data_IF_176834736842
#
_entry.id   IF_176834736842
#
_cell.length_a   1.000
_cell.length_b   1.000
_cell.length_c   1.000
_cell.angle_alpha   90.00
_cell.angle_beta   90.00
_cell.angle_gamma   90.00
#
_symmetry.space_group_name_H-M   'P 1'
#
loop_
_entity.id
_entity.type
_entity.pdbx_description
1 polymer ?
#
# COMPACT_ATOMS: atom_id res chain seq x y z
N UNK A 1 -5.39 -1.10 -22.84
CA UNK A 1 -4.01 -1.36 -22.42
C UNK A 1 -2.94 -2.11 -22.94
N UNK A 2 -2.91 -3.20 -22.21
CA UNK A 2 -2.06 -4.68 -22.22
C UNK A 2 -2.17 -5.33 -23.48
N UNK A 3 -3.00 -5.03 -24.23
CA UNK A 3 -3.33 -5.76 -25.50
C UNK A 3 -2.60 -4.62 -26.84
N UNK A 4 -2.54 -3.44 -26.26
CA UNK A 4 -2.82 -2.78 -27.51
C UNK A 4 -0.86 -1.97 -27.34
N UNK A 5 -0.14 -1.99 -25.97
CA UNK A 5 1.04 -1.98 -25.60
C UNK A 5 1.89 -3.13 -25.11
N UNK A 6 1.63 -4.32 -24.81
CA UNK A 6 1.79 -4.97 -24.09
C UNK A 6 2.46 -4.53 -22.92
N UNK A 7 3.46 -5.38 -22.06
CA UNK A 7 3.94 -4.84 -20.92
C UNK A 7 5.36 -5.44 -20.31
N UNK A 8 6.24 -4.91 -20.68
CA UNK A 8 8.04 -5.18 -20.17
C UNK A 8 7.54 -5.70 -18.85
N UNK A 9 8.19 -6.74 -17.86
CA UNK A 9 7.69 -7.45 -16.57
C UNK A 9 8.86 -8.15 -16.32
N UNK A 10 9.24 -7.98 -14.77
CA UNK A 10 10.23 -9.07 -14.56
C UNK A 10 10.11 -10.24 -13.65
N UNK A 11 8.86 -10.84 -14.48
CA UNK A 11 8.16 -12.03 -13.98
C UNK A 11 6.21 -12.16 -13.85
N UNK A 12 5.63 -11.29 -14.80
CA UNK A 12 4.35 -10.92 -14.43
C UNK A 12 4.09 -9.98 -13.46
N UNK A 13 2.42 -9.26 -13.37
CA UNK A 13 2.20 -8.66 -12.11
C UNK A 13 1.02 -9.20 -11.74
N UNK A 14 0.37 -8.57 -10.30
CA UNK A 14 -0.84 -8.90 -9.85
C UNK A 14 -1.39 -7.53 -9.41
N UNK A 15 -2.56 -7.08 -9.73
CA UNK A 15 -3.38 -6.37 -9.71
C UNK A 15 -4.89 -6.71 -8.35
N UNK A 16 -5.42 -5.99 -7.74
CA UNK A 16 -6.33 -5.36 -7.19
C UNK A 16 -7.26 -4.64 -7.97
N UNK A 17 -8.05 -4.44 -8.85
CA UNK A 17 -9.35 -3.65 -9.11
C UNK A 17 -10.29 -3.68 -8.72
N UNK A 18 -10.84 -2.30 -7.50
CA UNK A 18 -12.47 -2.22 -7.33
C UNK A 18 -12.70 -1.26 -7.25
N UNK A 19 -14.03 -1.24 -6.75
CA UNK A 19 -14.67 0.09 -6.56
C UNK A 19 -15.86 -0.27 -5.42
N UNK A 20 -16.82 0.27 -5.54
CA UNK A 20 -18.11 0.38 -4.11
C UNK A 20 -18.51 -0.98 -4.06
N UNK A 21 -18.80 -1.93 -5.35
CA UNK A 21 -19.65 -2.59 -5.47
C UNK A 21 -18.78 -3.99 -6.21
N UNK A 22 -17.79 -4.07 -6.12
CA UNK A 22 -17.12 -5.53 -6.36
C UNK A 22 -15.48 -5.23 -6.10
N UNK A 23 -14.92 -6.26 -6.56
CA UNK A 23 -13.25 -5.95 -6.85
C UNK A 23 -13.23 -7.28 -7.27
N UNK A 24 -12.03 -7.07 -8.00
CA UNK A 24 -11.14 -8.11 -9.09
C UNK A 24 -9.54 -8.36 -8.91
N UNK A 25 -9.36 -9.65 -8.52
CA UNK A 25 -7.77 -9.95 -8.98
C UNK A 25 -7.69 -10.14 -10.39
N UNK A 26 -6.36 -9.64 -10.80
CA UNK A 26 -6.19 -9.14 -12.14
C UNK A 26 -4.75 -10.00 -12.56
N UNK A 27 -3.94 -11.12 -12.81
CA UNK A 27 -2.53 -11.44 -13.38
C UNK A 27 -2.38 -10.88 -14.52
N UNK A 28 -1.37 -10.56 -15.10
CA UNK A 28 -0.63 -9.93 -16.01
C UNK A 28 0.47 -11.00 -15.94
N UNK A 29 0.87 -11.47 -17.34
CA UNK A 29 1.72 -13.52 -17.76
C UNK A 29 3.01 -12.05 -18.19
N UNK A 30 4.68 -12.71 -18.10
CA UNK A 30 5.17 -12.67 -18.68
C UNK A 30 5.53 -12.77 -20.02
N UNK A 31 6.30 -12.67 -21.15
CA UNK A 31 6.32 -13.18 -21.97
C UNK A 31 6.02 -12.61 -23.42
N UNK A 32 5.32 -11.39 -23.42
CA UNK A 32 4.94 -10.84 -24.81
C UNK A 32 3.93 -11.39 -25.31
N UNK A 33 2.89 -12.35 -24.85
CA UNK A 33 1.94 -12.82 -25.49
C UNK A 33 0.97 -12.25 -25.14
N UNK A 34 0.36 -11.38 -24.52
CA UNK A 34 -0.52 -10.49 -24.42
C UNK A 34 -1.69 -11.44 -23.18
N UNK A 35 -1.14 -12.14 -22.27
CA UNK A 35 -2.15 -13.29 -21.73
C UNK A 35 -1.95 -12.51 -19.88
N UNK A 36 -3.44 -12.34 -19.81
CA UNK A 36 -4.25 -12.35 -18.94
C UNK A 36 -5.44 -12.85 -18.35
N UNK A 37 -5.31 -12.68 -16.92
CA UNK A 37 -6.63 -13.17 -16.03
C UNK A 37 -7.33 -12.38 -14.98
N UNK A 38 -8.36 -12.39 -15.07
CA UNK A 38 -8.93 -12.06 -14.05
C UNK A 38 -10.41 -12.41 -13.25
N UNK A 39 -10.17 -12.56 -11.65
CA UNK A 39 -11.16 -13.39 -10.93
C UNK A 39 -11.78 -12.31 -9.99
N UNK A 40 -13.20 -12.17 -9.94
CA UNK A 40 -13.84 -11.26 -9.33
C UNK A 40 -14.38 -11.76 -8.42
N UNK A 41 -13.88 -11.22 -7.13
CA UNK A 41 -13.97 -11.56 -5.66
C UNK A 41 -15.85 -11.60 -5.60
N UNK A 42 -16.01 -12.92 -4.71
CA UNK A 42 -17.05 -12.51 -3.93
C UNK A 42 -17.36 -11.47 -2.87
N UNK A 43 -18.57 -11.51 -2.56
CA UNK A 43 -19.58 -10.26 -1.78
C UNK A 43 -18.39 -10.35 0.35
N UNK A 44 -17.88 -11.66 0.30
CA UNK A 44 -17.44 -12.07 1.96
C UNK A 44 -16.13 -12.63 1.29
N UNK A 45 -15.61 -12.65 0.64
CA UNK A 45 -13.81 -12.88 -0.23
C UNK A 45 -13.00 -11.94 0.79
N UNK A 46 -12.38 -12.25 1.42
CA UNK A 46 -10.29 -11.34 1.39
C UNK A 46 -9.91 -12.00 1.05
N UNK A 47 -8.74 -11.19 0.07
CA UNK A 47 -7.94 -11.56 -1.03
C UNK A 47 -6.59 -10.54 -0.28
N UNK A 48 -5.31 -11.77 -0.31
CA UNK A 48 -4.28 -11.19 -0.02
C UNK A 48 -3.18 -11.27 -1.53
N UNK A 49 -2.43 -10.53 -2.03
CA UNK A 49 -2.02 -11.13 -3.13
C UNK A 49 -0.53 -10.82 -3.14
N UNK A 50 -0.07 -11.84 -2.56
CA UNK A 50 1.39 -12.06 -2.28
C UNK A 50 2.11 -12.97 -2.25
N UNK A 51 3.04 -13.59 -3.40
CA UNK A 51 3.04 -13.29 -5.17
C UNK A 51 1.20 -13.64 -5.21
N UNK A 52 0.70 -12.47 -6.56
CA UNK A 52 -0.60 -12.76 -6.76
C UNK A 52 -0.88 -14.03 -7.50
N UNK A 53 -1.97 -14.95 -7.09
CA UNK A 53 -2.21 -15.95 -8.05
C UNK A 53 -3.61 -15.79 -7.69
N UNK A 54 -4.38 -16.55 -9.50
CA UNK A 54 -5.90 -17.10 -9.32
C UNK A 54 -5.17 -18.86 -9.91
N UNK A 55 -6.53 -19.22 -8.77
CA UNK A 55 -6.24 -20.90 -8.49
C UNK A 55 -7.02 -21.47 -10.41
N UNK A 56 -8.29 -22.37 -9.90
CA UNK A 56 -9.13 -23.18 -10.80
C UNK A 56 -10.05 -22.35 -11.80
N UNK A 57 -9.76 -22.08 -12.75
CA UNK A 57 -10.74 -21.24 -13.73
C UNK A 57 -11.87 -22.10 -14.93
N UNK A 58 -12.91 -22.09 -14.61
CA UNK A 58 -13.76 -23.04 -15.76
C UNK A 58 -12.85 -22.47 -17.53
N UNK A 59 -12.36 -23.58 -18.07
CA UNK A 59 -12.37 -23.43 -19.71
C UNK A 59 -12.94 -22.60 -20.30
N UNK A 60 -14.12 -22.84 -20.65
CA UNK A 60 -15.32 -22.41 -21.46
C UNK A 60 -15.56 -21.05 -20.65
N UNK A 61 -14.83 -20.27 -19.99
CA UNK A 61 -15.30 -19.16 -19.23
C UNK A 61 -16.46 -19.50 -18.74
N UNK A 62 -16.97 -18.06 -18.00
CA UNK A 62 -18.76 -18.51 -17.62
C UNK A 62 -19.33 -16.81 -17.74
N UNK A 63 -19.18 -16.20 -18.96
CA UNK A 63 -19.28 -14.90 -19.73
C UNK A 63 -19.13 -14.01 -18.96
N UNK A 64 -18.01 -14.02 -18.00
CA UNK A 64 -17.13 -12.67 -17.46
C UNK A 64 -17.92 -12.60 -16.40
N UNK A 65 -18.86 -13.50 -15.52
CA UNK A 65 -19.36 -13.55 -14.58
C UNK A 65 -18.58 -12.81 -13.29
N UNK A 66 -17.57 -14.35 -13.47
CA UNK A 66 -16.14 -14.44 -12.18
C UNK A 66 -15.09 -14.19 -12.64
N UNK A 67 -15.02 -15.25 -14.02
CA UNK A 67 -13.71 -14.57 -14.85
C UNK A 67 -13.89 -14.00 -16.17
N UNK A 68 -12.21 -13.34 -16.16
CA UNK A 68 -11.83 -12.95 -17.37
C UNK A 68 -10.99 -13.31 -17.70
N UNK A 69 -10.49 -13.45 -19.36
CA UNK A 69 -9.22 -14.10 -19.60
C UNK A 69 -8.93 -13.49 -21.20
N UNK A 70 -7.71 -13.35 -21.52
CA UNK A 70 -7.39 -13.38 -23.27
C UNK A 70 -7.58 -14.21 -24.25
N UNK A 71 -8.32 -14.09 -25.08
CA UNK A 71 -9.14 -14.81 -25.80
C UNK A 71 -7.69 -16.08 -26.40
N UNK A 72 -6.56 -15.91 -26.26
CA UNK A 72 -5.74 -16.63 -26.33
C UNK A 72 -5.11 -17.76 -25.53
N UNK A 73 -5.98 -17.15 -24.39
CA UNK A 73 -5.24 -17.82 -22.84
C UNK A 73 -5.37 -19.68 -22.83
N UNK A 74 -6.10 -19.96 -23.22
CA UNK A 74 -6.60 -21.68 -22.92
C UNK A 74 -5.32 -21.83 -24.31
N UNK A 75 -5.27 -21.89 -25.38
CA UNK A 75 -4.73 -22.49 -26.80
C UNK A 75 -3.45 -21.84 -26.42
N UNK A 76 -2.97 -21.34 -26.00
CA UNK A 76 -1.47 -20.67 -25.70
C UNK A 76 -0.85 -21.57 -24.80
N UNK A 77 -1.31 -22.13 -24.19
CA UNK A 77 -1.21 -22.98 -22.90
C UNK A 77 -0.99 -24.53 -23.76
N UNK A 78 -1.97 -24.73 -24.55
CA UNK A 78 -1.88 -26.27 -25.35
C UNK A 78 -0.90 -26.44 -26.14
N UNK A 79 -0.87 -25.39 -27.15
CA UNK A 79 0.28 -25.05 -28.10
C UNK A 79 1.75 -25.00 -27.44
N UNK A 80 1.55 -24.87 -26.18
CA UNK A 80 2.98 -25.16 -25.73
C UNK A 80 3.34 -26.06 -25.02
N UNK A 81 2.38 -27.05 -25.09
CA UNK A 81 2.51 -28.30 -24.03
C UNK A 81 2.29 -27.99 -22.61
N UNK A 82 1.94 -27.23 -22.07
CA UNK A 82 1.65 -26.66 -20.83
C UNK A 82 0.31 -26.99 -20.30
N UNK A 83 -0.44 -27.21 -21.02
CA UNK A 83 -2.06 -27.92 -20.98
C UNK A 83 -2.66 -28.82 -21.78
N UNK A 84 -3.52 -29.99 -20.87
CA UNK A 84 -3.57 -30.65 -21.99
C UNK A 84 -5.20 -31.14 -21.81
N UNK A 85 -6.46 -30.29 -23.03
CA UNK A 85 -7.46 -29.95 -23.20
C UNK A 85 -8.07 -31.33 -23.25
N UNK A 86 -8.11 -31.57 -21.62
CA UNK A 86 -9.42 -33.30 -21.52
C UNK A 86 -10.11 -33.15 -20.53
N UNK A 87 -11.06 -31.91 -20.68
CA UNK A 87 -11.87 -31.62 -19.23
C UNK A 87 -11.27 -31.76 -17.86
N UNK A 88 -9.89 -31.43 -17.77
CA UNK A 88 -9.78 -31.29 -16.63
C UNK A 88 -9.27 -29.31 -16.74
N UNK A 89 -9.71 -29.10 -15.02
CA UNK A 89 -9.95 -27.80 -14.84
C UNK A 89 -8.65 -27.04 -15.25
N UNK A 90 -8.38 -25.59 -15.70
CA UNK A 90 -7.28 -24.73 -16.04
C UNK A 90 -7.18 -24.54 -14.48
N UNK A 91 -6.03 -24.81 -14.40
CA UNK A 91 -4.79 -24.48 -13.00
C UNK A 91 -4.00 -23.02 -13.69
N UNK A 92 -4.50 -22.26 -13.36
CA UNK A 92 -4.00 -20.88 -13.59
C UNK A 92 -2.64 -21.01 -13.14
N UNK A 93 -2.24 -20.84 -11.78
CA UNK A 93 -1.00 -20.38 -11.55
C UNK A 93 -0.38 -21.88 -11.50
N UNK A 94 -0.81 -22.87 -11.85
CA UNK A 94 0.03 -24.59 -11.79
C UNK A 94 0.43 -23.99 -13.43
N UNK A 95 -0.22 -23.86 -14.34
CA UNK A 95 0.08 -23.36 -15.89
C UNK A 95 1.35 -22.43 -16.01
N UNK A 96 0.55 -21.41 -15.70
CA UNK A 96 1.55 -20.15 -16.05
C UNK A 96 2.03 -19.20 -14.88
N UNK A 97 2.35 -19.60 -13.31
CA UNK A 97 2.99 -19.55 -12.48
C UNK A 97 3.69 -20.65 -11.62
N UNK A 98 4.06 -20.33 -10.46
CA UNK A 98 5.22 -21.50 -10.05
C UNK A 98 4.50 -22.60 -9.04
N UNK A 99 3.13 -22.69 -9.02
CA UNK A 99 2.25 -23.72 -9.00
C UNK A 99 2.31 -23.58 -7.35
N UNK A 100 2.52 -23.00 -6.49
CA UNK A 100 2.54 -22.56 -5.33
C UNK A 100 1.54 -21.92 -4.60
N UNK A 101 0.53 -21.69 -5.42
CA UNK A 101 -0.58 -20.94 -5.44
C UNK A 101 -1.08 -20.17 -4.05
N UNK A 102 -1.32 -20.54 -3.00
CA UNK A 102 -1.86 -19.34 -1.59
C UNK A 102 -0.59 -19.86 -0.73
N UNK A 103 0.27 -18.78 -0.45
CA UNK A 103 1.49 -19.03 0.40
C UNK A 103 0.77 -18.80 2.12
N UNK A 104 1.84 -19.08 2.77
CA UNK A 104 1.42 -19.34 4.23
C UNK A 104 0.97 -17.88 4.73
N UNK A 105 1.61 -16.53 4.72
CA UNK A 105 2.02 -15.68 5.15
C UNK A 105 0.45 -15.01 4.70
N UNK A 106 0.40 -15.20 3.23
CA UNK A 106 -1.17 -14.89 2.53
C UNK A 106 -2.24 -15.68 3.70
N UNK A 107 -2.35 -16.88 4.02
CA UNK A 107 -3.37 -17.60 4.31
C UNK A 107 -3.65 -17.20 6.13
N UNK A 108 -2.11 -16.76 6.79
CA UNK A 108 -2.37 -16.34 7.73
C UNK A 108 -2.93 -14.86 8.21
N UNK A 109 -2.65 -13.88 7.37
CA UNK A 109 -3.60 -12.82 7.11
C UNK A 109 -4.86 -12.77 6.84
N UNK A 110 -5.18 -13.50 5.84
CA UNK A 110 -6.40 -13.63 5.21
C UNK A 110 -7.44 -14.77 6.45
N UNK A 111 -6.86 -15.73 7.10
CA UNK A 111 -7.39 -16.33 7.91
C UNK A 111 -8.03 -15.66 9.11
N UNK A 112 -6.87 -14.50 9.75
CA UNK A 112 -7.08 -14.26 10.75
C UNK A 112 -8.10 -12.80 10.37
N UNK A 113 -8.12 -11.63 9.43
CA UNK A 113 -9.18 -10.93 9.00
C UNK A 113 -10.40 -11.97 8.69
N UNK A 114 -10.73 -13.09 8.20
CA UNK A 114 -12.05 -13.75 8.24
C UNK A 114 -12.22 -14.51 9.75
N UNK A 115 -11.59 -14.49 10.75
CA UNK A 115 -11.89 -14.56 11.66
C UNK A 115 -12.70 -13.18 12.17
N UNK A 116 -12.13 -12.38 12.21
CA UNK A 116 -12.51 -10.85 12.65
C UNK A 116 -13.69 -10.53 11.80
N UNK A 117 -14.13 -10.48 10.22
CA UNK A 117 -15.49 -10.66 9.71
C UNK A 117 -16.57 -11.27 10.48
N UNK A 118 -16.38 -12.21 11.61
CA UNK A 118 -17.07 -13.40 11.79
C UNK A 118 -18.07 -12.37 13.19
N UNK A 119 -17.29 -11.33 13.41
CA UNK A 119 -17.75 -10.60 14.83
C UNK A 119 -18.86 -9.99 14.41
N UNK A 120 -19.97 -9.31 15.58
CA UNK A 120 -21.00 -8.74 14.71
C UNK A 120 -20.97 -7.34 14.10
N UNK A 121 -19.89 -6.53 14.77
CA UNK A 121 -19.50 -5.63 13.93
C UNK A 121 -18.56 -5.44 12.92
N UNK A 122 -18.50 -6.46 11.95
CA UNK A 122 -17.30 -6.85 11.29
C UNK A 122 -16.52 -6.43 10.87
N UNK A 123 -15.57 -6.46 9.97
CA UNK A 123 -14.22 -5.94 9.83
C UNK A 123 -13.90 -4.12 9.89
N UNK A 124 -13.97 -3.95 10.56
CA UNK A 124 -13.51 -2.23 10.20
C UNK A 124 -12.17 -1.75 9.75
N UNK A 125 -11.88 -0.12 9.82
CA UNK A 125 -10.49 0.10 9.42
C UNK A 125 -9.18 0.17 10.11
N UNK A 126 -9.65 -0.08 11.46
CA UNK A 126 -8.88 -0.80 12.81
C UNK A 126 -8.43 -2.29 12.17
N UNK A 127 -9.01 -3.00 12.19
CA UNK A 127 -8.58 -4.40 12.08
C UNK A 127 -8.00 -4.71 10.05
N UNK A 128 -8.17 -3.84 9.32
CA UNK A 128 -7.36 -3.79 8.71
C UNK A 128 -6.14 -3.42 8.63
N UNK A 129 -5.32 -1.67 9.31
CA UNK A 129 -4.70 -1.20 10.24
C UNK A 129 -3.53 -2.10 10.97
N UNK A 130 -4.39 -3.07 11.55
CA UNK A 130 -3.46 -3.66 12.37
C UNK A 130 -3.18 -4.66 11.93
N UNK A 131 -3.95 -5.74 10.69
CA UNK A 131 -2.95 -6.69 9.78
C UNK A 131 -1.82 -6.40 8.84
N UNK A 132 -1.89 -4.68 8.40
CA UNK A 132 -0.58 -4.36 7.63
C UNK A 132 0.13 -3.89 8.71
N UNK A 133 0.39 -3.28 9.81
CA UNK A 133 1.26 -3.60 10.91
C UNK A 133 1.96 -4.14 11.43
N UNK A 134 1.42 -5.60 11.22
CA UNK A 134 2.09 -6.98 12.02
C UNK A 134 3.09 -7.03 11.49
N UNK A 135 4.47 -7.07 12.02
CA UNK A 135 6.12 -7.36 12.14
C UNK A 135 6.45 -8.43 11.44
N UNK A 136 5.06 -9.53 11.10
CA UNK A 136 5.49 -10.78 10.59
C UNK A 136 5.40 -10.41 9.02
N UNK A 137 4.55 -9.55 8.89
CA UNK A 137 4.72 -9.46 7.27
C UNK A 137 5.05 -8.09 7.02
N UNK A 138 4.99 -7.13 7.75
CA UNK A 138 5.57 -5.75 6.90
C UNK A 138 6.54 -5.13 7.83
N UNK A 139 7.95 -4.92 7.62
CA UNK A 139 9.43 -4.76 7.72
C UNK A 139 9.56 -3.45 6.96
N UNK A 140 11.27 -3.36 6.74
CA UNK A 140 11.50 -2.43 5.78
C UNK A 140 11.58 -2.28 4.56
N UNK A 141 11.61 -3.73 3.94
CA UNK A 141 11.15 -3.98 2.87
C UNK A 141 9.31 -3.11 2.08
N UNK A 142 8.94 -2.65 3.13
CA UNK A 142 7.53 -2.23 2.84
C UNK A 142 8.06 -0.77 2.33
N UNK A 143 8.00 -0.21 1.09
CA UNK A 143 8.26 0.49 0.75
C UNK A 143 7.22 2.13 1.24
N UNK A 144 5.83 1.72 1.40
CA UNK A 144 4.70 2.18 2.06
C UNK A 144 3.30 1.93 2.55
N UNK A 145 2.35 2.27 2.83
CA UNK A 145 1.23 1.49 3.11
C UNK A 145 -0.19 2.07 2.59
N UNK A 146 -1.29 1.95 2.17
CA UNK A 146 -2.48 2.50 1.91
C UNK A 146 -3.49 1.15 1.72
N UNK A 147 -4.61 2.44 2.53
CA UNK A 147 -5.75 1.36 2.70
C UNK A 147 -6.70 2.61 2.32
N UNK A 148 -7.88 1.90 0.88
CA UNK A 148 -9.02 2.79 0.00
C UNK A 148 -10.34 2.22 0.63
N UNK A 149 -10.80 2.91 1.52
CA UNK A 149 -12.26 2.47 2.00
C UNK A 149 -13.55 2.64 0.73
N UNK A 150 -13.72 1.98 0.25
CA UNK A 150 -14.39 2.33 -1.16
C UNK A 150 -16.27 1.68 -0.45
N UNK A 151 -17.07 2.95 0.33
CA UNK A 151 -18.27 2.92 0.20
C UNK A 151 -19.34 3.61 -0.64
N UNK A 152 -20.53 3.02 -1.55
CA UNK A 152 -21.22 3.27 -2.00
C UNK A 152 -20.48 5.17 -2.53
N UNK A 153 -21.87 5.18 -3.66
CA UNK A 153 -21.35 6.31 -4.49
C UNK A 153 -21.14 7.33 -3.51
N UNK A 154 -20.23 8.28 -3.80
CA UNK A 154 -19.76 9.25 -3.00
C UNK A 154 -19.27 10.55 -3.73
N UNK A 155 -19.34 11.68 -4.01
CA UNK A 155 -18.43 12.53 -4.57
C UNK A 155 -17.08 12.19 -4.56
N UNK A 156 -16.32 12.53 -6.07
CA UNK A 156 -15.09 12.06 -6.01
C UNK A 156 -13.84 12.36 -5.03
N UNK A 157 -14.37 13.98 -4.79
CA UNK A 157 -13.64 14.76 -3.98
C UNK A 157 -13.61 14.40 -2.42
N UNK A 158 -14.60 13.49 -2.01
CA UNK A 158 -14.12 12.87 -0.67
C UNK A 158 -13.77 11.66 -0.73
N UNK A 159 -13.38 11.23 -1.47
CA UNK A 159 -12.59 9.75 -2.11
C UNK A 159 -11.18 10.43 -1.08
N UNK A 160 -10.89 8.82 0.10
CA UNK A 160 -9.68 8.90 1.03
C UNK A 160 -8.94 7.74 0.83
N UNK A 161 -7.71 7.80 0.92
CA UNK A 161 -6.87 6.88 1.45
C UNK A 161 -6.18 7.37 2.73
N UNK A 162 -5.78 6.54 3.17
CA UNK A 162 -5.05 6.13 4.21
C UNK A 162 -3.78 5.73 4.17
N UNK A 163 -2.70 6.46 4.57
CA UNK A 163 -1.30 7.12 3.64
C UNK A 163 -0.57 6.50 5.59
N UNK A 164 0.37 5.35 4.76
CA UNK A 164 1.50 5.23 5.79
C UNK A 164 2.69 5.69 4.82
N UNK A 165 4.07 6.49 5.59
CA UNK A 165 4.55 7.32 3.98
C UNK A 165 5.73 5.99 4.23
N UNK A 166 5.91 5.08 5.06
CA UNK A 166 6.94 4.07 4.97
C UNK A 166 6.13 2.94 5.81
N UNK A 167 7.13 1.72 5.88
CA UNK A 167 6.21 0.40 6.47
C UNK A 167 5.51 0.75 7.08
N UNK A 168 4.17 0.64 7.18
CA UNK A 168 3.35 0.57 8.89
C UNK A 168 3.12 -0.15 9.84
N UNK A 169 4.26 -1.24 9.60
CA UNK A 169 4.87 -1.51 11.40
C UNK A 169 5.41 -0.46 12.09
N UNK A 170 6.10 0.55 11.57
CA UNK A 170 6.51 2.22 12.56
C UNK A 170 5.84 3.49 11.93
N UNK A 171 5.25 3.36 10.80
CA UNK A 171 4.05 4.57 10.73
C UNK A 171 2.87 4.65 10.66
N UNK A 172 2.45 6.08 11.39
CA UNK A 172 0.71 6.00 10.82
C UNK A 172 0.18 5.94 9.71
N UNK A 173 -1.06 5.48 9.66
CA UNK A 173 -1.99 5.74 8.53
C UNK A 173 -2.44 7.49 8.86
N UNK A 174 -1.74 8.34 7.81
CA UNK A 174 -2.86 9.32 8.03
C UNK A 174 -3.88 9.49 6.60
N UNK A 175 -5.02 10.09 7.32
CA UNK A 175 -6.17 9.81 5.91
C UNK A 175 -5.56 11.44 4.94
N UNK A 176 -5.25 10.82 3.33
CA UNK A 176 -5.11 11.89 2.19
C UNK A 176 -6.24 11.77 1.40
N UNK A 177 -7.09 13.01 0.85
CA UNK A 177 -7.89 12.99 -0.03
C UNK A 177 -7.34 12.82 -1.48
N UNK A 178 -8.12 12.08 -2.25
CA UNK A 178 -7.97 11.07 -3.85
C UNK A 178 -7.84 12.93 -4.65
N UNK A 179 -8.43 13.51 -4.11
CA UNK A 179 -8.49 15.13 -5.03
C UNK A 179 -7.29 15.79 -4.19
N UNK A 180 -6.59 15.32 -3.36
CA UNK A 180 -5.31 16.69 -2.77
C UNK A 180 -5.07 17.91 -3.90
N UNK A 181 -4.95 18.29 -3.67
CA UNK A 181 -4.20 20.10 -4.51
C UNK A 181 -2.86 19.50 -4.20
N UNK A 182 -1.94 19.24 -3.62
CA UNK A 182 -0.84 19.65 -3.39
C UNK A 182 -0.42 18.83 -2.28
N UNK A 183 0.52 17.93 -2.12
CA UNK A 183 1.55 17.44 -0.77
C UNK A 183 2.30 18.28 -0.47
N UNK A 184 2.38 18.13 1.08
CA UNK A 184 3.52 19.34 2.10
C UNK A 184 5.07 18.86 1.06
N UNK A 185 5.87 19.99 1.44
CA UNK A 185 7.18 19.65 0.85
C UNK A 185 8.09 17.92 0.96
N UNK A 186 8.05 18.14 2.68
CA UNK A 186 8.11 17.17 3.28
C UNK A 186 8.17 15.46 3.06
N UNK A 187 6.72 15.60 1.98
CA UNK A 187 6.35 14.34 1.84
C UNK A 187 6.24 14.17 0.38
N UNK A 188 7.30 15.33 -0.53
CA UNK A 188 7.51 15.09 -2.04
C UNK A 188 8.91 14.20 -2.39
N UNK A 189 9.38 14.01 -3.01
CA UNK A 189 10.04 13.39 -3.98
C UNK A 189 11.48 14.07 -3.43
N UNK A 190 12.84 14.01 -2.70
CA UNK A 190 13.69 14.34 -2.63
C UNK A 190 14.90 13.67 -3.19
N UNK A 191 15.68 14.35 -3.37
CA UNK A 191 17.03 14.20 -4.11
C UNK A 191 17.76 12.76 -3.85
N UNK A 192 18.20 12.82 -2.49
CA UNK A 192 18.53 11.29 -1.85
C UNK A 192 17.56 10.24 -2.30
N UNK A 193 16.50 10.38 -2.41
CA UNK A 193 15.67 9.32 -2.87
C UNK A 193 15.07 8.95 -4.50
N UNK A 194 16.07 9.81 -5.38
CA UNK A 194 15.84 9.72 -6.61
C UNK A 194 17.19 9.58 -7.43
N UNK A 195 16.95 8.32 -8.13
CA UNK A 195 18.07 7.79 -8.76
C UNK A 195 18.89 9.01 -9.63
N UNK A 196 20.10 9.14 -9.77
CA UNK A 196 20.89 9.95 -10.39
C UNK A 196 20.88 11.35 -9.98
N UNK A 197 20.26 11.59 -9.13
CA UNK A 197 19.88 13.13 -7.92
C UNK A 197 21.11 13.38 -7.22
N UNK A 198 21.74 12.45 -6.84
CA UNK A 198 22.98 12.78 -6.16
C UNK A 198 24.16 13.22 -6.89
N UNK A 199 24.25 13.02 -8.25
CA UNK A 199 25.29 13.62 -9.16
C UNK A 199 25.11 14.62 -9.68
N UNK A 200 23.33 15.14 -9.52
CA UNK A 200 22.95 16.91 -10.02
C UNK A 200 23.35 18.03 -8.98
N UNK A 201 22.80 18.91 -9.22
CA UNK A 201 23.24 20.29 -9.03
C UNK A 201 22.22 21.37 -9.00
N UNK A 202 21.77 21.97 -7.70
CA UNK A 202 20.36 23.02 -7.40
C UNK A 202 21.58 24.10 -7.99
N UNK A 203 22.14 24.41 -9.09
CA UNK A 203 22.84 25.51 -9.55
C UNK A 203 22.29 25.94 -10.98
N UNK A 204 22.69 26.99 -11.46
CA UNK A 204 22.17 28.11 -12.73
C UNK A 204 23.41 27.65 -13.93
N UNK A 205 24.63 27.14 -12.88
CA UNK A 205 25.63 26.98 -13.75
C UNK A 205 25.94 25.58 -14.87
N UNK A 206 25.46 24.50 -14.56
CA UNK A 206 25.42 23.36 -15.05
C UNK A 206 23.97 22.88 -15.33
N UNK A 207 23.23 23.05 -16.73
CA UNK A 207 22.24 23.58 -17.51
C UNK A 207 21.55 21.80 -17.65
N UNK A 208 23.20 20.88 -17.75
CA UNK A 208 23.06 19.32 -18.27
C UNK A 208 22.86 18.64 -17.40
N UNK A 209 23.21 19.06 -15.63
CA UNK A 209 23.12 18.49 -14.41
C UNK A 209 22.39 19.08 -13.59
N UNK A 210 21.36 19.70 -14.20
CA UNK A 210 20.24 20.37 -12.94
C UNK A 210 19.63 19.23 -12.49
N UNK A 211 19.27 19.46 -11.16
CA UNK A 211 18.55 18.50 -9.74
C UNK A 211 16.94 18.74 -11.02
N UNK A 212 16.13 17.47 -10.86
CA UNK A 212 15.04 17.66 -11.24
C UNK A 212 14.03 18.14 -10.14
N UNK A 213 14.42 18.02 -8.62
CA UNK A 213 13.83 18.23 -7.50
C UNK A 213 13.95 19.53 -7.40
N UNK A 214 13.05 20.37 -7.18
CA UNK A 214 13.52 21.94 -6.16
C UNK A 214 13.98 21.87 -5.10
N UNK A 215 14.25 23.00 -5.09
CA UNK A 215 15.26 23.78 -3.88
C UNK A 215 14.45 23.86 -2.67
N UNK A 216 13.21 24.18 -2.98
CA UNK A 216 11.92 24.20 -1.92
C UNK A 216 11.48 22.72 -0.95
N UNK A 217 11.64 21.83 -1.98
CA UNK A 217 11.63 20.29 -1.55
C UNK A 217 12.79 19.76 -0.82
N UNK A 218 14.08 20.26 -1.42
CA UNK A 218 15.29 19.80 -0.57
C UNK A 218 15.26 21.34 0.89
N UNK A 219 15.25 21.87 0.80
CA UNK A 219 15.09 23.34 1.79
C UNK A 219 14.07 22.74 3.66
N UNK A 220 13.43 21.09 3.15
CA UNK A 220 12.65 21.26 3.96
C UNK A 220 12.92 19.58 4.49
N UNK A 221 12.48 19.00 5.71
CA UNK A 221 12.99 17.45 6.18
C UNK A 221 12.36 16.77 5.07
N UNK A 222 12.97 15.14 4.71
CA UNK A 222 12.10 14.16 4.69
C UNK A 222 11.19 13.15 5.71
N UNK A 223 9.99 12.98 5.48
CA UNK A 223 8.90 12.30 5.81
C UNK A 223 9.60 11.11 6.07
N UNK A 224 10.42 10.79 4.73
CA UNK A 224 10.82 9.18 4.12
C UNK A 224 11.94 8.44 5.06
N UNK A 225 12.76 9.35 5.45
CA UNK A 225 14.05 9.55 6.70
C UNK A 225 13.87 9.71 7.75
N UNK A 226 12.93 10.86 7.99
CA UNK A 226 12.10 10.78 9.77
C UNK A 226 11.70 9.55 9.98
N UNK A 227 10.83 8.97 9.16
CA UNK A 227 10.07 8.17 9.89
C UNK A 227 11.07 6.73 9.11
N UNK A 228 11.87 6.27 8.22
CA UNK A 228 12.67 5.41 8.58
C UNK A 228 13.53 5.26 9.60
N UNK A 229 14.26 7.07 10.09
CA UNK A 229 15.22 6.87 11.38
C UNK A 229 14.14 6.34 12.59
N UNK A 230 12.66 6.58 12.75
CA UNK A 230 12.09 5.85 13.76
C UNK A 230 12.01 4.38 13.37
N UNK A 231 11.78 3.88 12.65
CA UNK A 231 11.48 2.42 11.98
C UNK A 231 12.70 1.73 12.41
N UNK A 232 13.80 2.06 11.93
CA UNK A 232 15.03 1.04 12.35
C UNK A 232 15.37 1.63 13.99
N UNK A 233 15.02 2.73 14.89
CA UNK A 233 15.38 2.50 16.52
C UNK A 233 14.25 1.76 16.99
N UNK A 234 12.92 2.01 16.59
CA UNK A 234 11.63 1.01 17.29
C UNK A 234 12.44 -0.67 16.61
N UNK A 235 13.05 -0.65 15.22
CA UNK A 235 13.53 -2.32 15.04
C UNK A 235 15.01 -3.22 15.94
N UNK A 236 15.58 -2.15 16.49
CA UNK A 236 16.98 -2.22 17.37
C UNK A 236 16.41 -3.12 18.61
N UNK A 237 15.07 -2.94 19.07
CA UNK A 237 14.58 -3.57 19.80
C UNK A 237 13.35 -3.71 20.32
N UNK A 238 12.91 -4.56 18.94
CA UNK A 238 11.71 -4.17 18.12
C UNK A 238 10.40 -5.14 19.51
N UNK A 239 11.25 -6.26 20.01
CA UNK A 239 10.06 -6.75 21.47
C UNK A 239 9.22 -5.39 22.19
N UNK A 240 10.37 -4.56 22.78
CA UNK A 240 9.59 -3.41 23.66
C UNK A 240 9.40 -2.27 23.14
N UNK A 241 10.41 -1.62 22.20
CA UNK A 241 10.34 -0.71 21.53
C UNK A 241 9.27 -0.13 20.48
N UNK A 242 8.75 -1.40 19.68
CA UNK A 242 7.86 -1.41 18.49
C UNK A 242 6.89 -1.33 19.01
N UNK A 243 6.12 -1.62 20.14
CA UNK A 243 4.85 -1.73 20.82
C UNK A 243 4.53 -0.47 21.61
N UNK A 244 5.28 0.12 22.15
CA UNK A 244 5.76 1.31 22.29
C UNK A 244 4.97 2.85 21.53
N UNK A 245 5.51 2.52 20.20
CA UNK A 245 5.58 3.13 19.09
C UNK A 245 4.09 3.19 18.41
N UNK A 246 3.61 1.39 18.09
CA UNK A 246 2.20 1.34 17.68
C UNK A 246 1.30 1.86 19.20
N UNK A 247 1.61 1.73 19.91
CA UNK A 247 0.48 2.18 20.77
C UNK A 247 0.26 3.49 20.58
N UNK A 248 1.07 4.42 20.22
CA UNK A 248 1.40 5.99 19.80
C UNK A 248 0.49 6.36 18.87
N UNK A 249 0.55 5.41 17.67
CA UNK A 249 0.00 5.40 16.45
C UNK A 249 -1.48 5.27 16.09
N UNK A 250 -1.59 4.17 17.21
CA UNK A 250 -3.41 3.85 16.94
C UNK A 250 -4.18 4.69 18.38
N UNK A 251 -3.52 5.68 18.56
CA UNK A 251 -3.73 6.63 19.45
C UNK A 251 -4.25 7.78 18.72
N UNK A 252 -3.19 8.17 17.58
CA UNK A 252 -3.41 9.10 16.78
C UNK A 252 -4.44 8.58 15.48
N UNK A 253 -4.17 7.33 15.12
CA UNK A 253 -5.46 7.30 14.13
C UNK A 253 -6.59 7.29 14.73
N UNK A 254 -7.06 6.77 15.82
CA UNK A 254 -8.53 6.97 16.22
C UNK A 254 -8.86 8.42 16.47
N UNK A 255 -7.98 9.11 16.58
CA UNK A 255 -8.44 10.63 17.07
C UNK A 255 -8.57 10.50 15.46
N UNK A 256 -7.48 10.79 14.36
CA UNK A 256 -8.04 10.82 13.28
C UNK A 256 -8.74 10.67 12.38
N UNK A 257 -9.11 9.29 12.65
CA UNK A 257 -10.77 9.00 12.39
C UNK A 257 -11.85 9.66 12.47
N UNK A 258 -12.11 10.42 14.15
CA UNK A 258 -13.12 10.87 14.25
C UNK A 258 -13.11 12.43 13.84
N UNK A 259 -11.72 13.21 13.75
CA UNK A 259 -11.58 13.95 13.23
C UNK A 259 -11.50 14.49 11.79
N UNK A 260 -11.52 13.27 11.41
CA UNK A 260 -11.51 13.41 9.25
C UNK A 260 -12.96 13.02 9.38
N UNK A 261 -13.84 12.42 9.82
CA UNK A 261 -15.21 12.82 9.63
C UNK A 261 -15.79 13.85 10.07
N UNK A 262 -15.57 14.50 10.47
CA UNK A 262 -15.72 15.58 10.70
C UNK A 262 -15.66 16.75 9.59
N UNK A 263 -14.51 16.63 9.13
CA UNK A 263 -14.01 16.91 8.23
C UNK A 263 -15.00 16.76 6.39
N UNK A 264 -14.82 15.37 6.39
CA UNK A 264 -15.75 15.28 5.52
C UNK A 264 -16.85 15.62 5.50
N UNK A 265 -17.76 15.76 6.54
CA UNK A 265 -19.05 16.34 6.97
C UNK A 265 -18.47 17.61 6.23
N UNK A 266 -18.50 18.42 6.96
CA UNK A 266 -17.89 19.82 6.36
C UNK A 266 -17.93 19.88 4.69
N UNK A 267 -16.83 18.97 4.24
CA UNK A 267 -16.60 19.06 2.90
C UNK A 267 -18.07 18.68 1.49
N UNK A 268 -18.68 17.49 2.46
CA UNK A 268 -20.03 17.44 1.40
C UNK A 268 -20.87 18.38 1.93
N UNK A 269 -21.04 19.24 3.02
CA UNK A 269 -21.86 20.69 2.49
C UNK A 269 -21.66 21.46 2.21
N UNK A 270 -20.40 22.12 1.45
CA UNK A 270 -19.82 22.93 0.71
C UNK A 270 -20.03 21.94 -0.90
N UNK A 271 -19.90 20.99 -1.02
CA UNK A 271 -20.35 20.27 -1.94
C UNK A 271 -21.89 20.35 -2.66
N UNK A 272 -22.84 20.44 -1.69
CA UNK A 272 -24.14 20.31 -1.31
C UNK A 272 -24.74 21.52 -1.81
N UNK A 273 -23.72 22.76 -1.38
CA UNK A 273 -23.79 24.52 -1.54
C UNK A 273 -23.28 24.52 -3.14
N UNK A 274 -22.67 23.59 -4.16
CA UNK A 274 -21.88 23.91 -4.91
C UNK A 274 -20.43 24.07 -5.32
N UNK A 275 -20.24 24.29 -3.92
CA UNK A 275 -18.46 24.82 -3.28
C UNK A 275 -17.62 24.02 -3.51
N UNK A 276 -17.34 23.42 -4.70
CA UNK A 276 -16.28 22.20 -4.85
C UNK A 276 -15.20 22.51 -4.41
N UNK A 277 -14.34 23.39 -5.20
CA UNK A 277 -13.30 24.15 -4.69
C UNK A 277 -12.74 24.49 -3.12
N UNK A 278 -14.14 24.80 -2.56
CA UNK A 278 -13.79 24.84 -0.71
C UNK A 278 -13.50 23.47 -0.16
N UNK A 279 -14.24 22.64 -0.84
CA UNK A 279 -14.66 21.32 -0.57
C UNK A 279 -13.22 20.59 -0.95
N UNK A 280 -12.36 20.76 -1.22
CA UNK A 280 -11.38 20.19 -1.85
C UNK A 280 -9.62 20.86 -1.32
N UNK A 281 -9.92 22.24 -1.17
CA UNK A 281 -9.19 23.09 -0.21
C UNK A 281 -9.08 22.76 0.98
N UNK A 282 -10.83 22.78 1.83
CA UNK A 282 -10.56 22.39 3.35
C UNK A 282 -10.03 20.75 3.66
N UNK A 283 -10.33 19.78 2.97
CA UNK A 283 -9.14 18.70 3.06
C UNK A 283 -8.18 18.52 2.99
N UNK A 284 -7.42 18.82 1.84
CA UNK A 284 -6.36 19.58 1.35
C UNK A 284 -5.48 20.27 2.76
N UNK A 285 -5.98 20.97 3.56
CA UNK A 285 -5.43 21.84 4.30
C UNK A 285 -5.59 20.86 5.79
N UNK A 286 -6.85 20.25 5.54
CA UNK A 286 -6.53 18.95 6.79
C UNK A 286 -5.81 18.13 6.61
N UNK A 287 -5.86 17.25 5.63
CA UNK A 287 -4.76 16.34 5.28
C UNK A 287 -3.02 17.01 5.56
N UNK A 288 -2.90 18.18 5.02
CA UNK A 288 -1.83 18.42 5.22
C UNK A 288 -1.33 19.18 6.67
N UNK A 289 -1.78 19.22 6.92
CA UNK A 289 -1.48 19.56 8.88
C UNK A 289 -1.51 18.34 9.08
N UNK A 290 -2.26 17.49 9.46
CA UNK A 290 -1.92 16.02 9.90
C UNK A 290 -0.84 15.52 9.64
N UNK A 291 -0.34 15.18 8.22
CA UNK A 291 0.85 14.64 7.47
C UNK A 291 1.88 15.47 8.40
N UNK A 292 1.74 16.48 8.41
CA UNK A 292 3.00 17.22 9.45
C UNK A 292 2.83 16.90 10.99
N UNK A 293 1.77 17.09 11.55
CA UNK A 293 1.88 16.69 12.38
C UNK A 293 2.24 15.06 13.31
N UNK A 294 1.78 13.88 11.98
CA UNK A 294 2.48 12.89 12.23
C UNK A 294 4.38 12.89 11.96
N UNK A 295 4.33 13.80 10.97
CA UNK A 295 5.38 13.89 11.06
C UNK A 295 6.76 14.25 12.24
N UNK A 296 6.20 15.18 12.88
CA UNK A 296 6.94 15.98 14.11
C UNK A 296 6.63 15.29 15.27
N UNK A 297 5.27 13.92 15.24
CA UNK A 297 5.43 13.02 16.58
C UNK A 297 6.93 12.20 15.83
N UNK A 298 6.91 11.85 14.77
CA UNK A 298 7.95 10.85 14.39
C UNK A 298 9.13 11.16 14.89
N UNK A 299 9.67 12.53 14.67
CA UNK A 299 10.82 13.38 14.89
C UNK A 299 10.97 13.26 16.29
N UNK A 300 10.20 13.59 17.13
CA UNK A 300 10.03 13.27 18.41
C UNK A 300 10.34 11.90 19.12
N UNK A 301 9.83 10.90 18.98
CA UNK A 301 9.54 9.69 19.01
C UNK A 301 11.06 8.89 18.75
N UNK A 302 11.61 9.73 17.61
CA UNK A 302 13.05 8.88 17.10
C UNK A 302 14.22 9.34 18.06
N UNK A 303 13.90 11.07 18.42
CA UNK A 303 14.63 11.66 19.52
C UNK A 303 14.45 10.80 20.96
N UNK A 304 13.54 10.66 20.95
CA UNK A 304 13.09 9.75 22.50
C UNK A 304 13.48 8.49 22.74
N UNK A 305 13.49 7.83 21.77
CA UNK A 305 13.91 6.19 21.20
C UNK A 305 15.94 6.46 21.36
N UNK A 306 16.01 7.20 20.38
CA UNK A 306 17.58 7.18 20.42
C UNK A 306 18.61 7.42 21.93
N UNK A 307 17.39 8.63 22.31
CA UNK A 307 18.35 9.00 24.04
C UNK A 307 18.14 7.57 24.61
N UNK A 308 16.55 6.78 24.59
CA UNK A 308 16.46 5.61 25.57
C UNK A 308 17.54 4.69 25.35
N UNK A 309 17.58 4.42 23.84
CA UNK A 309 18.80 3.20 23.99
C UNK A 309 20.18 3.92 24.29
N UNK A 310 20.90 4.98 24.05
CA UNK A 310 22.19 5.46 23.91
C UNK A 310 22.26 5.34 25.65
N UNK A 311 20.96 5.69 26.33
CA UNK A 311 21.08 5.64 28.05
C UNK A 311 21.32 4.24 28.43
N UNK A 312 20.57 3.61 28.23
CA UNK A 312 20.35 1.88 28.55
C UNK A 312 21.64 1.13 28.18
N UNK A 313 21.64 0.51 26.98
CA UNK A 313 23.10 -0.16 26.66
C UNK A 313 23.96 0.19 25.78
N UNK A 314 23.67 1.69 25.41
CA UNK A 314 24.66 1.99 24.37
C UNK A 314 23.76 2.04 22.90
N UNK A 315 24.30 2.41 21.71
CA UNK A 315 24.16 2.10 20.38
C UNK A 315 24.76 0.82 20.25
N UNK A 316 24.77 -0.22 20.72
CA UNK A 316 25.56 -1.62 20.47
C UNK A 316 24.65 -2.47 19.20
N UNK A 317 25.17 -2.10 18.13
CA UNK A 317 25.42 -2.46 16.93
C UNK A 317 25.79 -3.69 16.61
N UNK A 318 24.54 -5.00 16.74
CA UNK A 318 24.75 -6.36 16.19
C UNK A 318 25.26 -5.85 14.66
N UNK A 319 25.91 -6.59 13.92
CA UNK A 319 26.17 -6.60 12.58
C UNK A 319 24.80 -7.24 11.64
N UNK A 320 23.73 -7.65 12.23
CA UNK A 320 23.08 -8.05 11.72
C UNK A 320 21.70 -7.29 11.65
N UNK A 321 20.97 -7.37 10.54
CA UNK A 321 19.79 -6.39 10.99
C UNK A 321 18.71 -6.88 12.02
N UNK A 322 18.28 -6.56 12.59
CA UNK A 322 17.17 -6.06 13.89
C UNK A 322 15.85 -6.15 13.81
N UNK A 323 15.17 -6.85 14.21
CA UNK A 323 13.17 -6.53 13.45
C UNK A 323 13.00 -8.00 14.05
N UNK A 324 11.40 -7.91 13.56
CA UNK A 324 10.67 -9.60 14.21
C UNK A 324 11.01 -10.72 12.73
N UNK A 325 11.41 -11.62 13.29
CA UNK A 325 11.30 -12.40 12.23
C UNK A 325 10.26 -12.32 11.17
N UNK A 326 10.00 -12.18 9.75
CA UNK A 326 9.36 -12.25 8.75
C UNK A 326 9.31 -13.83 8.57
N UNK A 327 7.63 -13.79 7.42
CA UNK A 327 7.23 -15.48 7.22
C UNK A 327 6.87 -14.88 5.76
N UNK A 328 7.36 -14.27 4.99
CA UNK A 328 7.34 -14.27 3.27
C UNK A 328 8.58 -15.35 2.94
#
# INVERSE_FOLDING_TARGET
>A
LIAAHGHSTYGGNSHLIADADEAWVVIEFAGGAGLWVAERLGPDAIRVSRPGYVGRIPIEGDGGRTVEMSENFVDFAVARGWHVANGRPFDVNAVYGDGKGRWEGVALIEDELARRSRRPEKIGLDDVIDALRDGRFTGDSAGYGQIAPLHGPRPAETRMMWHAHVGPVAAPFTPVPLGLLEAPHAFRQHRYLSTGEAETFIDRRRAETRSRVPQSVEATRSATVSFKRLQYLAMLRHETLLPEVQAIWRAEERRLQRDYAVAERLAALALEAGESEAACLHLTYVAQTELMRSLDTADALARALELKIRVEDGLRIGTGPAGPEQIW
#
